data_IF_809134685945
#
_entry.id   IF_809134685945
#
_cell.length_a   1.000
_cell.length_b   1.000
_cell.length_c   1.000
_cell.angle_alpha   90.00
_cell.angle_beta   90.00
_cell.angle_gamma   90.00
#
_symmetry.space_group_name_H-M   'P 1'
#
loop_
_entity.id
_entity.type
_entity.pdbx_description
1 polymer ?
#
# COMPACT_ATOMS: atom_id res chain seq x y z
N UNK A 1 -164.10 19.42 33.59
CA UNK A 1 -163.72 18.57 32.74
C UNK A 1 -163.03 19.15 31.85
N UNK A 2 -163.00 20.86 31.60
CA UNK A 2 -161.31 21.29 31.15
C UNK A 2 -160.31 21.85 31.43
N UNK A 3 -160.66 21.74 32.85
CA UNK A 3 -159.60 22.12 33.81
C UNK A 3 -158.45 20.80 33.61
N UNK A 4 -158.94 19.51 33.72
CA UNK A 4 -157.91 18.06 34.02
C UNK A 4 -157.35 17.51 32.55
N UNK A 5 -157.95 18.66 31.20
CA UNK A 5 -156.93 18.33 30.18
C UNK A 5 -156.10 19.38 29.94
N UNK A 6 -156.55 20.56 30.79
CA UNK A 6 -155.48 21.82 30.66
C UNK A 6 -154.61 21.25 31.68
N UNK A 7 -154.19 20.52 32.84
CA UNK A 7 -153.34 20.10 33.75
C UNK A 7 -152.06 19.22 32.74
N UNK A 8 -153.29 18.07 32.40
CA UNK A 8 -152.41 17.18 31.56
C UNK A 8 -151.56 17.38 30.76
N UNK A 9 -152.13 18.74 30.14
CA UNK A 9 -151.24 19.00 28.81
C UNK A 9 -150.13 19.76 29.20
N UNK A 10 -150.48 20.70 30.06
CA UNK A 10 -149.27 21.67 30.81
C UNK A 10 -148.34 20.86 31.34
N UNK A 11 -148.48 19.76 32.08
CA UNK A 11 -147.28 18.39 32.66
C UNK A 11 -146.90 17.82 31.42
N UNK A 12 -147.51 17.79 30.29
CA UNK A 12 -146.85 17.01 29.24
C UNK A 12 -146.04 17.68 28.75
N UNK A 13 -145.96 19.50 28.15
CA UNK A 13 -145.07 20.39 27.99
C UNK A 13 -144.38 20.74 28.75
N UNK A 14 -144.49 20.36 29.86
CA UNK A 14 -143.41 20.48 31.16
C UNK A 14 -142.09 19.47 30.72
N UNK A 15 -142.77 18.53 30.76
CA UNK A 15 -142.24 17.15 30.84
C UNK A 15 -141.16 17.18 29.68
N UNK A 16 -141.83 17.80 28.49
CA UNK A 16 -141.08 17.91 27.09
C UNK A 16 -140.07 19.10 26.90
N UNK A 17 -140.49 19.86 27.41
CA UNK A 17 -139.27 21.18 28.02
C UNK A 17 -138.39 20.77 28.90
N UNK A 18 -138.22 19.88 29.79
CA UNK A 18 -137.43 19.30 30.56
C UNK A 18 -136.29 18.35 29.99
N UNK A 19 -137.26 17.71 29.46
CA UNK A 19 -136.64 16.86 28.18
C UNK A 19 -135.31 17.29 27.37
N UNK A 20 -136.23 18.36 26.42
CA UNK A 20 -135.17 19.42 25.36
C UNK A 20 -133.98 20.21 26.62
N UNK A 21 -134.19 20.67 27.31
CA UNK A 21 -133.27 20.80 28.54
C UNK A 21 -132.23 19.86 28.85
N UNK A 22 -132.63 18.73 29.01
CA UNK A 22 -131.77 18.44 29.32
C UNK A 22 -130.78 17.24 28.39
N UNK A 23 -131.82 17.13 27.15
CA UNK A 23 -130.39 17.32 25.84
C UNK A 23 -130.19 18.53 25.57
N UNK A 24 -130.38 19.46 25.69
CA UNK A 24 -129.29 20.63 25.24
C UNK A 24 -128.34 20.73 26.60
N UNK A 25 -128.07 20.39 27.46
CA UNK A 25 -127.46 20.16 28.88
C UNK A 25 -126.22 19.20 28.52
N UNK A 26 -126.83 17.98 27.88
CA UNK A 26 -126.12 16.42 27.48
C UNK A 26 -125.33 17.33 26.04
N UNK A 27 -126.03 17.74 25.03
CA UNK A 27 -125.13 18.38 24.23
C UNK A 27 -123.78 19.37 24.54
N UNK A 28 -124.20 20.11 25.65
CA UNK A 28 -123.22 20.95 26.05
C UNK A 28 -122.30 20.47 26.57
N UNK A 29 -122.58 19.58 27.44
CA UNK A 29 -121.44 18.64 28.74
C UNK A 29 -120.93 18.22 27.45
N UNK A 30 -121.56 17.33 26.11
CA UNK A 30 -120.23 16.86 25.32
C UNK A 30 -119.73 17.33 24.37
N UNK A 31 -119.86 18.45 24.17
CA UNK A 31 -119.08 20.28 23.45
C UNK A 31 -117.92 19.95 24.18
N UNK A 32 -118.38 20.65 25.88
CA UNK A 32 -117.43 21.07 26.61
C UNK A 32 -116.22 19.85 26.84
N UNK A 33 -116.81 18.06 27.19
CA UNK A 33 -116.13 17.12 27.36
C UNK A 33 -114.80 17.38 26.18
N UNK A 34 -115.36 17.56 24.67
CA UNK A 34 -114.43 17.56 23.57
C UNK A 34 -113.61 18.65 23.43
N UNK A 35 -114.11 19.63 24.13
CA UNK A 35 -112.95 20.79 24.05
C UNK A 35 -112.06 20.40 25.33
N UNK A 36 -112.22 20.48 26.63
CA UNK A 36 -111.13 19.97 27.11
C UNK A 36 -110.29 18.96 27.12
N UNK A 37 -110.97 17.28 26.51
CA UNK A 37 -110.03 16.59 25.20
C UNK A 37 -109.11 17.11 24.58
N UNK A 38 -109.56 18.33 24.03
CA UNK A 38 -108.68 18.85 22.84
C UNK A 38 -107.32 19.80 23.66
N UNK A 39 -107.95 20.14 24.50
CA UNK A 39 -106.92 20.81 25.28
C UNK A 39 -106.16 20.24 26.41
N UNK A 40 -106.43 18.84 26.52
CA UNK A 40 -105.71 17.97 27.47
C UNK A 40 -104.67 17.46 26.20
N UNK A 41 -105.03 17.41 25.35
CA UNK A 41 -104.14 16.72 23.91
C UNK A 41 -103.43 17.52 23.49
N UNK A 42 -103.44 19.03 23.50
CA UNK A 42 -102.29 20.68 23.03
C UNK A 42 -101.77 20.48 24.64
N UNK A 43 -101.94 20.25 25.99
CA UNK A 43 -101.29 20.46 26.76
C UNK A 43 -100.12 19.35 27.42
N UNK A 44 -100.85 18.23 26.85
CA UNK A 44 -99.76 17.13 26.40
C UNK A 44 -98.66 17.50 25.35
N UNK A 45 -98.99 18.01 24.18
CA UNK A 45 -98.33 18.14 23.12
C UNK A 45 -96.86 19.28 23.70
N UNK A 46 -97.66 20.33 24.54
CA UNK A 46 -96.98 21.49 24.83
C UNK A 46 -95.64 20.95 25.83
N UNK A 47 -96.46 19.71 26.92
CA UNK A 47 -95.24 19.11 28.23
C UNK A 47 -94.40 18.27 27.22
N UNK A 48 -94.26 17.50 26.54
CA UNK A 48 -93.75 16.64 25.71
C UNK A 48 -92.90 17.60 24.85
N UNK A 49 -93.41 18.68 24.88
CA UNK A 49 -92.71 19.51 23.18
C UNK A 49 -91.75 20.29 24.43
N UNK A 50 -92.05 20.67 25.93
CA UNK A 50 -91.26 21.85 26.66
C UNK A 50 -89.98 20.30 27.19
N UNK A 51 -90.51 19.11 27.63
CA UNK A 51 -89.83 18.27 27.87
C UNK A 51 -88.73 17.72 27.47
N UNK A 52 -88.50 17.46 25.87
CA UNK A 52 -87.57 17.28 24.45
C UNK A 52 -86.91 18.30 24.20
N UNK A 53 -87.35 19.67 24.63
CA UNK A 53 -86.33 21.04 24.49
C UNK A 53 -85.76 20.53 25.67
N UNK A 54 -85.90 20.76 27.24
CA UNK A 54 -85.18 20.61 28.01
C UNK A 54 -83.86 19.57 28.17
N UNK A 55 -84.24 18.25 28.11
CA UNK A 55 -83.42 17.11 27.53
C UNK A 55 -82.57 17.19 26.55
N UNK A 56 -82.57 18.03 25.36
CA UNK A 56 -81.58 18.32 24.06
C UNK A 56 -80.98 19.39 24.70
N UNK A 57 -80.70 20.56 25.91
CA UNK A 57 -79.96 21.31 26.24
C UNK A 57 -79.31 21.15 26.95
N UNK A 58 -80.23 19.90 28.20
CA UNK A 58 -79.17 19.10 28.80
C UNK A 58 -78.06 18.17 28.32
N UNK A 59 -78.22 18.02 27.05
CA UNK A 59 -77.68 17.13 26.52
C UNK A 59 -76.42 17.70 25.99
N UNK A 60 -76.96 19.23 25.21
CA UNK A 60 -75.81 20.04 24.74
C UNK A 60 -74.79 20.30 26.01
N UNK A 61 -75.47 21.07 26.84
CA UNK A 61 -74.66 21.18 28.79
C UNK A 61 -73.43 20.10 28.77
N UNK A 62 -74.05 18.71 28.72
CA UNK A 62 -73.38 17.62 28.85
C UNK A 62 -71.98 17.62 28.15
N UNK A 63 -72.49 17.74 26.60
CA UNK A 63 -71.60 17.35 25.49
C UNK A 63 -70.33 18.63 25.71
N UNK A 64 -70.85 20.13 26.56
CA UNK A 64 -69.94 21.13 26.17
C UNK A 64 -69.08 21.32 27.44
N UNK A 65 -69.64 20.25 28.76
CA UNK A 65 -69.07 20.39 29.90
C UNK A 65 -68.05 19.03 29.66
N UNK A 66 -68.26 17.98 28.98
CA UNK A 66 -66.78 17.34 28.63
C UNK A 66 -65.87 18.07 27.69
N UNK A 67 -66.17 18.87 26.82
CA UNK A 67 -64.93 19.38 25.66
C UNK A 67 -64.43 20.35 26.32
N UNK A 68 -64.82 20.85 27.16
CA UNK A 68 -64.29 21.89 27.93
C UNK A 68 -63.40 21.35 28.94
N UNK A 69 -63.61 20.35 29.66
CA UNK A 69 -62.63 19.57 30.42
C UNK A 69 -61.86 19.38 29.26
N UNK A 70 -62.00 18.95 28.03
CA UNK A 70 -60.72 17.78 27.32
C UNK A 70 -59.90 19.15 26.88
N UNK A 71 -60.26 20.62 26.83
CA UNK A 71 -59.42 21.59 26.15
C UNK A 71 -58.62 22.13 27.36
N UNK A 72 -59.28 21.93 28.93
CA UNK A 72 -58.58 22.61 29.87
C UNK A 72 -57.66 21.84 30.05
N UNK A 73 -57.49 20.20 29.68
CA UNK A 73 -56.25 19.86 29.91
C UNK A 73 -55.24 19.95 28.56
N UNK A 74 -55.72 20.15 27.69
CA UNK A 74 -54.82 20.48 26.60
C UNK A 74 -54.14 21.72 26.95
N UNK A 75 -54.59 22.84 27.18
CA UNK A 75 -54.44 23.76 27.69
C UNK A 75 -53.16 23.69 28.86
N UNK A 76 -53.48 22.71 30.12
CA UNK A 76 -52.79 22.75 31.30
C UNK A 76 -51.16 22.06 30.36
N UNK A 77 -51.80 20.63 29.39
CA UNK A 77 -50.14 20.22 29.26
C UNK A 77 -49.63 21.27 28.08
N UNK A 78 -50.15 22.08 27.42
CA UNK A 78 -49.40 22.60 26.53
C UNK A 78 -48.62 23.79 27.19
N UNK A 79 -49.34 24.54 27.78
CA UNK A 79 -48.72 25.81 29.37
C UNK A 79 -47.53 25.07 29.54
N UNK A 80 -47.24 23.71 30.25
CA UNK A 80 -46.04 23.47 30.86
C UNK A 80 -45.45 22.98 29.83
N UNK A 81 -45.48 22.65 28.60
CA UNK A 81 -44.60 22.61 27.37
C UNK A 81 -43.93 23.77 26.97
N UNK A 82 -44.94 24.54 27.22
CA UNK A 82 -43.86 25.80 26.81
C UNK A 82 -43.31 26.62 28.08
N UNK A 83 -43.65 26.34 29.36
CA UNK A 83 -42.72 26.85 30.21
C UNK A 83 -41.39 26.16 30.47
N UNK A 84 -41.64 24.62 29.77
CA UNK A 84 -40.22 24.02 30.22
C UNK A 84 -39.28 24.56 28.44
N UNK A 85 -40.30 24.79 27.48
CA UNK A 85 -38.90 25.35 26.27
C UNK A 85 -38.42 27.01 26.48
N UNK A 86 -39.08 27.39 27.47
CA UNK A 86 -38.80 29.04 27.91
C UNK A 86 -37.50 28.52 29.00
N UNK A 87 -37.72 27.92 29.53
CA UNK A 87 -36.48 27.72 30.81
C UNK A 87 -35.58 27.20 30.39
N UNK A 88 -36.07 26.01 28.84
CA UNK A 88 -34.79 25.47 28.23
C UNK A 88 -33.90 26.81 27.54
N UNK A 89 -34.65 28.10 26.64
CA UNK A 89 -34.36 29.07 26.14
C UNK A 89 -33.35 29.81 26.97
N UNK A 90 -33.94 29.97 28.44
CA UNK A 90 -33.76 30.89 29.34
C UNK A 90 -31.92 30.57 29.78
N UNK A 91 -31.80 29.01 29.68
CA UNK A 91 -30.81 28.58 30.06
C UNK A 91 -29.56 28.43 29.07
N UNK A 92 -30.04 28.81 28.17
CA UNK A 92 -29.22 28.65 26.59
C UNK A 92 -29.25 30.05 26.32
N UNK A 93 -29.58 31.19 26.61
CA UNK A 93 -29.09 32.32 26.43
C UNK A 93 -28.12 33.68 26.66
N UNK A 94 -27.15 32.48 27.11
CA UNK A 94 -26.23 32.51 27.10
C UNK A 94 -24.91 32.54 25.47
N UNK A 95 -25.30 31.86 25.02
CA UNK A 95 -24.79 31.37 24.03
C UNK A 95 -24.98 32.72 22.56
N UNK A 96 -26.44 33.32 22.32
CA UNK A 96 -26.18 34.27 21.46
C UNK A 96 -25.70 35.63 22.03
N UNK A 97 -26.49 35.76 23.86
CA UNK A 97 -25.51 37.11 24.37
C UNK A 97 -23.70 36.67 23.97
N UNK A 98 -23.06 35.98 24.21
CA UNK A 98 -21.75 35.67 23.76
C UNK A 98 -21.77 36.03 22.28
N UNK A 99 -22.09 35.39 21.43
CA UNK A 99 -22.01 35.34 19.79
C UNK A 99 -21.98 37.13 19.23
N UNK A 100 -22.83 37.86 20.10
CA UNK A 100 -23.62 38.96 19.74
C UNK A 100 -22.63 39.88 20.06
N UNK A 101 -21.91 39.40 21.54
CA UNK A 101 -20.46 40.05 22.37
C UNK A 101 -19.26 39.90 21.00
N UNK A 102 -19.50 38.98 20.59
CA UNK A 102 -17.72 38.82 19.56
C UNK A 102 -18.48 39.60 18.17
N UNK A 103 -19.43 39.83 17.39
CA UNK A 103 -20.26 40.33 16.48
C UNK A 103 -19.30 41.87 17.11
N UNK A 104 -19.91 42.35 17.97
CA UNK A 104 -19.57 43.58 18.23
C UNK A 104 -18.09 44.64 18.37
N UNK A 105 -17.50 43.15 19.11
CA UNK A 105 -15.78 43.09 19.27
C UNK A 105 -15.32 42.86 18.07
N UNK A 106 -15.40 42.31 17.07
CA UNK A 106 -14.80 41.89 15.87
C UNK A 106 -14.66 42.80 14.48
N UNK A 107 -16.10 43.64 14.70
CA UNK A 107 -16.78 44.18 13.58
C UNK A 107 -16.42 43.62 12.23
N UNK A 108 -16.24 42.56 11.77
CA UNK A 108 -15.98 42.14 10.43
C UNK A 108 -17.17 40.87 10.26
N UNK A 109 -18.00 41.27 11.13
CA UNK A 109 -19.43 40.26 10.85
C UNK A 109 -20.17 41.06 11.14
N UNK A 110 -21.82 41.17 10.42
CA UNK A 110 -22.71 41.85 11.13
C UNK A 110 -23.58 41.01 11.89
N UNK A 111 -23.49 39.70 11.69
CA UNK A 111 -24.54 38.86 12.08
C UNK A 111 -24.00 37.59 12.73
N UNK A 112 -24.35 36.97 14.29
CA UNK A 112 -24.04 35.88 14.87
C UNK A 112 -24.28 34.63 13.52
N UNK A 113 -24.40 34.72 12.77
CA UNK A 113 -24.80 33.55 11.49
C UNK A 113 -23.65 33.39 10.71
N UNK A 114 -22.92 34.54 11.03
CA UNK A 114 -21.58 34.42 9.97
C UNK A 114 -20.24 34.30 10.48
N UNK A 115 -20.62 34.50 11.91
CA UNK A 115 -19.71 33.86 12.94
C UNK A 115 -19.64 32.46 13.31
N UNK A 116 -21.08 31.94 13.49
CA UNK A 116 -20.75 30.27 12.91
C UNK A 116 -20.27 29.81 11.98
N UNK A 117 -21.06 29.95 10.62
CA UNK A 117 -20.34 29.89 9.18
C UNK A 117 -18.98 29.74 9.31
N UNK A 118 -18.51 30.80 9.81
CA UNK A 118 -16.55 31.15 9.42
C UNK A 118 -16.21 30.12 10.06
N UNK A 119 -16.74 29.90 11.33
CA UNK A 119 -16.39 28.77 12.55
C UNK A 119 -16.30 27.30 11.78
N UNK A 120 -17.57 27.14 11.37
CA UNK A 120 -17.78 26.00 10.33
C UNK A 120 -16.54 25.59 9.02
N UNK A 121 -16.75 26.50 8.51
CA UNK A 121 -15.97 26.70 7.27
C UNK A 121 -14.33 26.06 7.98
N UNK A 122 -14.12 26.79 9.20
CA UNK A 122 -12.72 26.54 9.90
C UNK A 122 -12.22 25.46 9.83
N UNK A 123 -13.22 24.46 11.19
CA UNK A 123 -13.11 23.64 11.47
C UNK A 123 -13.25 22.76 10.67
N UNK A 124 -13.75 22.54 9.30
CA UNK A 124 -13.67 21.44 7.92
C UNK A 124 -12.40 21.86 7.77
N UNK A 125 -12.02 22.65 7.06
CA UNK A 125 -10.52 23.33 6.66
C UNK A 125 -9.24 22.40 7.52
N UNK A 126 -9.80 22.82 8.97
CA UNK A 126 -8.41 21.81 9.99
C UNK A 126 -8.52 20.62 9.47
N UNK A 127 -9.53 19.95 9.63
CA UNK A 127 -10.18 18.65 8.93
C UNK A 127 -9.30 18.19 7.62
N UNK A 128 -9.60 18.80 6.53
CA UNK A 128 -9.11 18.43 5.12
C UNK A 128 -7.53 18.64 5.78
N UNK A 129 -6.72 19.69 6.09
CA UNK A 129 -5.40 19.94 6.15
C UNK A 129 -4.78 18.70 7.06
N UNK A 130 -5.55 18.44 8.01
CA UNK A 130 -5.36 17.56 8.94
C UNK A 130 -5.54 16.00 8.26
N UNK A 131 -5.81 15.84 7.71
CA UNK A 131 -6.43 14.73 6.68
C UNK A 131 -4.95 14.71 5.36
N UNK A 132 -4.96 16.21 4.96
CA UNK A 132 -3.84 16.15 3.99
C UNK A 132 -2.67 15.76 4.51
N UNK A 133 -2.06 16.39 5.44
CA UNK A 133 -1.11 16.16 6.32
C UNK A 133 -0.68 15.06 6.82
N UNK A 134 -1.59 13.80 7.48
CA UNK A 134 -1.46 12.51 7.49
C UNK A 134 -1.47 11.39 6.17
N UNK A 135 -2.10 12.09 5.45
CA UNK A 135 -1.85 11.12 3.71
C UNK A 135 -0.16 11.75 3.10
N UNK A 136 0.40 13.55 3.36
CA UNK A 136 1.39 13.70 2.99
C UNK A 136 2.82 12.53 4.11
N UNK A 137 2.55 12.65 5.50
CA UNK A 137 3.72 11.83 5.93
C UNK A 137 3.55 10.70 5.75
N UNK A 138 2.55 9.75 5.23
CA UNK A 138 2.11 8.49 5.11
C UNK A 138 2.98 8.21 3.82
N UNK A 139 3.32 8.87 2.47
CA UNK A 139 3.88 9.13 1.28
C UNK A 139 5.13 9.44 1.68
N UNK A 140 6.17 10.33 2.72
CA UNK A 140 7.12 10.18 3.37
C UNK A 140 7.84 9.36 3.47
N UNK A 141 6.68 8.44 4.78
CA UNK A 141 6.89 7.02 5.18
C UNK A 141 7.31 6.00 4.04
N UNK A 142 6.52 6.02 3.23
CA UNK A 142 6.65 5.12 2.29
C UNK A 142 8.12 5.29 1.15
N UNK A 143 8.36 6.59 0.90
CA UNK A 143 9.64 6.75 0.32
C UNK A 143 10.72 6.36 0.98
N UNK A 144 10.87 6.25 2.11
CA UNK A 144 11.78 6.40 3.25
C UNK A 144 11.81 4.89 3.39
N UNK A 145 11.11 4.50 3.12
CA UNK A 145 11.10 2.64 3.40
C UNK A 145 11.54 1.90 1.92
N UNK A 146 11.07 2.35 0.65
CA UNK A 146 11.72 2.38 -0.22
C UNK A 146 12.93 2.78 -0.91
N UNK A 147 13.32 3.69 -0.25
CA UNK A 147 15.54 4.62 -0.04
C UNK A 147 15.98 3.39 0.90
N UNK A 148 15.12 2.93 1.83
CA UNK A 148 16.33 2.03 2.93
C UNK A 148 16.11 0.36 2.21
N UNK A 149 15.05 -0.01 1.70
CA UNK A 149 15.17 -1.34 0.71
C UNK A 149 16.56 -0.95 0.03
N UNK A 150 16.30 -0.05 -1.19
CA UNK A 150 17.07 0.40 -2.26
C UNK A 150 19.02 0.17 -1.69
N UNK A 151 19.21 1.05 -0.77
CA UNK A 151 20.13 1.12 0.06
C UNK A 151 20.73 -0.10 0.28
N UNK A 152 20.08 -1.23 0.76
CA UNK A 152 19.73 -2.53 1.55
C UNK A 152 20.62 -3.25 -0.02
N UNK A 153 19.40 -3.11 -0.97
CA UNK A 153 19.62 -4.12 -2.20
C UNK A 153 21.30 -3.43 -2.51
N UNK A 154 21.49 -2.10 -2.54
CA UNK A 154 22.73 -1.66 -3.29
C UNK A 154 23.83 -1.91 -2.51
N UNK A 155 23.78 -2.54 -1.13
CA UNK A 155 24.81 -2.89 0.14
C UNK A 155 24.92 -4.53 -0.35
N UNK A 156 23.93 -5.00 -1.02
CA UNK A 156 24.16 -6.84 -0.85
C UNK A 156 24.95 -6.88 -2.31
N UNK A 157 24.41 -6.20 -3.28
CA UNK A 157 25.07 -6.15 -4.62
C UNK A 157 26.86 -5.65 -4.49
N UNK A 158 26.82 -4.79 -3.92
CA UNK A 158 28.35 -4.12 -3.58
C UNK A 158 29.44 -5.27 -2.76
N UNK A 159 28.66 -6.25 -1.80
CA UNK A 159 29.33 -7.35 -1.33
C UNK A 159 29.50 -8.42 -2.19
N UNK A 160 28.16 -8.43 -3.14
CA UNK A 160 28.73 -9.64 -4.14
C UNK A 160 29.26 -9.22 -5.00
N UNK A 161 29.58 -8.25 -5.28
CA UNK A 161 30.98 -7.62 -6.18
C UNK A 161 32.23 -7.43 -5.73
N UNK A 162 32.02 -7.46 -4.58
CA UNK A 162 33.52 -7.13 -4.05
C UNK A 162 34.26 -9.11 -3.55
N UNK A 163 33.13 -10.11 -3.16
CA UNK A 163 33.76 -11.06 -3.08
C UNK A 163 33.94 -11.54 -4.96
N UNK A 164 33.41 -11.04 -5.81
CA UNK A 164 33.42 -12.06 -6.86
C UNK A 164 35.20 -10.97 -7.54
N UNK A 165 35.12 -10.22 -7.36
CA UNK A 165 36.67 -8.91 -7.63
C UNK A 165 37.87 -9.99 -6.70
N UNK A 166 37.48 -10.36 -5.39
CA UNK A 166 38.37 -11.02 -4.39
C UNK A 166 38.71 -12.44 -5.18
N UNK A 167 37.87 -12.80 -6.00
CA UNK A 167 38.17 -14.37 -6.30
C UNK A 167 38.41 -14.21 -7.67
N UNK A 168 38.12 -13.18 -8.57
CA UNK A 168 39.09 -13.25 -9.81
C UNK A 168 40.28 -12.24 -9.46
N UNK A 169 40.76 -11.83 -8.59
CA UNK A 169 42.27 -11.40 -8.14
C UNK A 169 43.08 -12.84 -7.59
N UNK A 170 42.31 -13.45 -6.58
CA UNK A 170 43.14 -15.03 -6.59
C UNK A 170 43.61 -15.57 -7.78
N UNK A 171 42.72 -15.95 -8.39
CA UNK A 171 42.97 -16.43 -10.16
C UNK A 171 44.15 -15.64 -10.64
N UNK A 172 44.26 -14.26 -10.83
CA UNK A 172 44.86 -13.30 -11.60
C UNK A 172 46.60 -13.99 -11.00
N UNK A 173 46.33 -13.70 -9.44
CA UNK A 173 47.43 -14.04 -8.44
C UNK A 173 48.17 -15.30 -9.20
N UNK A 174 47.28 -16.48 -8.66
CA UNK A 174 47.81 -18.25 -9.36
C UNK A 174 48.05 -17.59 -10.49
N UNK A 175 47.73 -17.41 -11.51
CA UNK A 175 47.91 -17.68 -12.94
C UNK A 175 49.48 -16.95 -13.27
N UNK A 176 49.48 -15.57 -12.88
CA UNK A 176 50.77 -14.87 -13.17
C UNK A 176 52.13 -15.62 -12.28
N UNK A 177 51.95 -15.89 -11.00
CA UNK A 177 52.57 -16.66 -10.41
C UNK A 177 53.46 -18.07 -11.16
N UNK A 178 52.43 -18.94 -11.74
CA UNK A 178 52.79 -19.73 -12.97
C UNK A 178 53.28 -19.63 -13.73
N UNK A 179 52.85 -18.35 -14.51
CA UNK A 179 53.49 -17.49 -15.81
C UNK A 179 54.60 -17.15 -15.59
N UNK A 180 54.94 -17.05 -14.37
CA UNK A 180 56.83 -16.34 -14.14
C UNK A 180 57.30 -17.81 -13.55
N UNK A 181 56.91 -18.92 -12.82
CA UNK A 181 57.90 -19.93 -12.84
C UNK A 181 57.78 -20.70 -14.05
N UNK A 182 57.26 -21.12 -15.33
CA UNK A 182 57.65 -20.89 -16.22
C UNK A 182 58.08 -20.10 -17.10
N UNK A 183 58.31 -19.22 -17.03
CA UNK A 183 59.32 -17.94 -17.97
C UNK A 183 60.41 -18.14 -17.66
N UNK A 184 60.86 -18.33 -15.81
CA UNK A 184 61.61 -18.45 -15.14
C UNK A 184 62.85 -19.73 -15.52
N UNK A 185 61.87 -20.95 -15.65
CA UNK A 185 62.03 -22.39 -16.63
C UNK A 185 62.87 -21.88 -17.69
N UNK A 186 61.98 -21.52 -18.39
CA UNK A 186 61.93 -21.05 -20.04
C UNK A 186 63.45 -21.02 -20.23
N UNK A 187 63.56 -19.53 -19.69
CA UNK A 187 65.24 -18.51 -19.94
C UNK A 187 65.89 -19.30 -19.24
N UNK A 188 66.20 -20.10 -18.32
CA UNK A 188 67.15 -21.24 -17.50
C UNK A 188 67.34 -22.19 -18.93
N UNK A 189 66.81 -22.62 -19.61
CA UNK A 189 66.26 -23.70 -20.86
C UNK A 189 67.17 -23.19 -21.59
N UNK A 190 66.79 -21.98 -22.46
CA UNK A 190 67.36 -21.02 -23.22
C UNK A 190 68.39 -20.61 -23.14
N UNK A 191 68.71 -20.54 -21.77
CA UNK A 191 70.16 -19.92 -21.31
C UNK A 191 71.59 -20.74 -21.79
N UNK A 192 70.57 -22.13 -21.09
CA UNK A 192 71.67 -23.31 -21.38
C UNK A 192 71.93 -23.73 -22.79
N UNK A 193 70.84 -23.86 -23.26
CA UNK A 193 70.83 -24.22 -24.87
C UNK A 193 71.56 -23.43 -25.54
N UNK A 194 71.27 -21.61 -25.51
CA UNK A 194 72.56 -20.84 -26.16
C UNK A 194 74.00 -21.46 -25.75
N UNK A 195 74.24 -21.83 -24.76
CA UNK A 195 75.70 -22.30 -23.86
C UNK A 195 76.35 -23.33 -24.78
N UNK A 196 75.09 -24.25 -24.82
CA UNK A 196 75.71 -25.48 -25.36
C UNK A 196 76.02 -25.14 -26.97
N UNK A 197 75.07 -24.14 -27.74
CA UNK A 197 75.38 -24.29 -29.05
C UNK A 197 76.38 -23.23 -29.21
N UNK A 198 76.57 -22.56 -28.63
CA UNK A 198 78.06 -21.73 -28.41
C UNK A 198 79.56 -22.62 -28.22
N UNK A 199 79.04 -23.16 -27.17
CA UNK A 199 80.43 -24.47 -26.83
C UNK A 199 80.65 -25.68 -28.59
N UNK A 200 79.37 -25.91 -28.64
CA UNK A 200 79.54 -26.56 -30.01
C UNK A 200 79.78 -25.90 -31.23
N UNK A 201 79.41 -24.77 -31.47
CA UNK A 201 79.97 -23.88 -32.61
C UNK A 201 81.63 -23.86 -32.34
N UNK A 202 82.33 -23.75 -31.20
CA UNK A 202 83.45 -23.15 -30.90
C UNK A 202 84.28 -24.72 -31.04
N UNK A 203 83.83 -25.54 -30.58
CA UNK A 203 84.33 -27.23 -30.94
C UNK A 203 84.51 -27.11 -32.69
N UNK A 204 83.30 -27.10 -33.27
CA UNK A 204 83.32 -26.92 -34.86
C UNK A 204 84.42 -26.27 -35.38
N UNK A 205 84.31 -25.26 -35.23
CA UNK A 205 85.47 -24.09 -35.51
C UNK A 205 87.00 -24.56 -35.14
N UNK A 206 87.26 -24.41 -33.91
CA UNK A 206 88.26 -25.19 -33.48
C UNK A 206 88.77 -26.65 -34.20
N UNK A 207 88.27 -27.52 -34.37
CA UNK A 207 88.19 -28.89 -35.03
C UNK A 207 88.64 -28.16 -36.66
N UNK A 208 88.19 -27.58 -37.13
CA UNK A 208 87.99 -27.59 -38.85
C UNK A 208 89.30 -26.50 -38.93
N UNK A 209 89.77 -25.02 -38.08
CA UNK A 209 90.62 -24.96 -38.23
C UNK A 209 91.84 -25.72 -37.57
N UNK A 210 92.15 -26.88 -37.11
CA UNK A 210 93.23 -27.76 -36.52
C UNK A 210 92.98 -28.66 -37.97
N UNK A 211 92.04 -29.11 -38.47
CA UNK A 211 91.65 -29.97 -39.67
C UNK A 211 92.70 -29.36 -41.01
N UNK A 212 92.51 -27.67 -40.99
CA UNK A 212 92.77 -27.08 -42.20
C UNK A 212 94.78 -27.08 -41.90
N UNK A 213 94.50 -26.35 -40.74
CA UNK A 213 95.98 -26.47 -40.73
C UNK A 213 96.97 -27.45 -41.06
N UNK A 214 96.39 -28.82 -40.52
CA UNK A 214 97.48 -30.11 -40.78
C UNK A 214 97.26 -30.24 -42.57
N UNK A 215 96.04 -29.90 -42.93
CA UNK A 215 95.64 -30.41 -44.53
C UNK A 215 96.64 -29.17 -45.38
N UNK A 216 96.93 -28.30 -44.84
CA UNK A 216 97.92 -27.18 -45.63
C UNK A 216 98.87 -27.24 -45.56
N UNK A 217 100.00 -28.69 -44.63
CA UNK A 217 101.01 -29.01 -44.36
C UNK A 217 100.89 -30.36 -45.53
N UNK A 218 100.19 -31.25 -45.92
CA UNK A 218 100.32 -32.26 -46.69
C UNK A 218 98.67 -32.31 -47.45
N UNK A 219 98.94 -32.36 -48.73
CA UNK A 219 97.40 -32.04 -49.59
C UNK A 219 96.51 -33.16 -49.11
N UNK A 220 95.17 -32.95 -49.00
CA UNK A 220 94.20 -33.80 -48.49
C UNK A 220 93.75 -34.74 -49.33
N UNK A 221 93.60 -35.81 -49.02
CA UNK A 221 93.02 -37.32 -50.16
C UNK A 221 91.60 -37.14 -50.54
N UNK A 222 90.66 -36.59 -49.45
CA UNK A 222 89.26 -35.85 -49.06
C UNK A 222 88.97 -34.71 -49.15
N UNK A 223 88.09 -34.24 -49.88
CA UNK A 223 87.66 -33.25 -49.25
C UNK A 223 86.76 -33.25 -48.62
N UNK A 224 86.86 -32.51 -47.46
CA UNK A 224 85.92 -32.93 -46.03
C UNK A 224 84.87 -31.59 -46.13
N UNK A 225 84.09 -31.82 -45.73
CA UNK A 225 82.51 -30.91 -45.70
C UNK A 225 82.80 -30.19 -44.53
N UNK A 226 83.28 -28.42 -44.73
CA UNK A 226 83.34 -27.78 -43.62
C UNK A 226 82.21 -28.03 -42.18
N UNK A 227 81.41 -28.58 -42.79
CA UNK A 227 79.97 -28.96 -41.47
C UNK A 227 80.45 -30.09 -40.87
N UNK A 228 81.14 -31.47 -41.37
CA UNK A 228 80.91 -32.49 -40.74
C UNK A 228 82.33 -32.25 -39.89
N UNK A 229 82.27 -32.00 -38.71
CA UNK A 229 83.07 -31.91 -37.63
C UNK A 229 83.69 -33.78 -37.08
N UNK A 230 82.64 -34.31 -37.34
CA UNK A 230 82.97 -35.73 -36.61
C UNK A 230 84.41 -36.59 -37.95
N UNK A 231 83.81 -35.85 -39.66
CA UNK A 231 84.91 -36.60 -40.34
C UNK A 231 86.60 -36.22 -40.54
N UNK A 232 85.97 -34.31 -39.58
CA UNK A 232 87.47 -33.53 -39.60
C UNK A 232 88.22 -34.24 -38.61
N UNK A 233 87.80 -34.46 -37.31
CA UNK A 233 88.21 -35.41 -36.20
C UNK A 233 88.45 -36.80 -36.19
N UNK A 234 88.23 -37.50 -37.18
CA UNK A 234 88.63 -38.82 -37.54
C UNK A 234 89.78 -38.34 -38.51
N UNK A 235 90.48 -37.29 -39.25
CA UNK A 235 91.50 -37.41 -40.13
C UNK A 235 92.56 -36.64 -39.37
N UNK A 236 91.75 -35.63 -38.23
CA UNK A 236 93.01 -35.59 -37.01
C UNK A 236 93.73 -36.26 -36.29
N UNK A 237 92.85 -37.19 -36.04
CA UNK A 237 93.50 -38.43 -35.47
C UNK A 237 94.03 -39.42 -36.09
N UNK A 238 93.90 -39.53 -37.28
CA UNK A 238 94.64 -40.53 -38.41
C UNK A 238 95.59 -40.40 -38.41
N UNK A 239 95.85 -38.41 -38.57
CA UNK A 239 97.25 -37.82 -38.73
C UNK A 239 97.88 -37.68 -37.28
N UNK A 240 97.42 -38.00 -36.45
CA UNK A 240 98.21 -37.52 -34.90
C UNK A 240 98.87 -39.36 -34.74
N UNK A 241 97.83 -40.30 -35.25
CA UNK A 241 98.43 -42.21 -35.10
C UNK A 241 99.33 -42.14 -36.10
N UNK A 242 99.06 -41.53 -36.78
CA UNK A 242 100.39 -41.25 -37.99
C UNK A 242 101.91 -40.74 -37.81
N UNK A 243 101.92 -39.36 -36.66
CA UNK A 243 102.89 -38.98 -36.42
C UNK A 243 103.23 -39.64 -35.20
N UNK A 244 102.91 -40.21 -34.09
CA UNK A 244 102.95 -40.89 -33.54
C UNK A 244 104.05 -42.14 -33.65
N UNK A 245 103.21 -43.01 -34.75
CA UNK A 245 104.11 -43.95 -35.48
C UNK A 245 105.14 -43.70 -36.11
N UNK A 246 105.49 -42.88 -36.43
CA UNK A 246 106.51 -41.70 -36.85
C UNK A 246 107.66 -41.89 -36.01
N UNK A 247 107.13 -40.84 -34.94
CA UNK A 247 108.10 -40.85 -33.75
C UNK A 247 108.65 -42.08 -33.48
N UNK A 248 107.70 -42.74 -32.84
CA UNK A 248 107.81 -44.46 -32.34
C UNK A 248 108.84 -45.01 -33.12
N UNK A 249 109.05 -45.13 -34.81
CA UNK A 249 109.77 -45.22 -35.35
C UNK A 249 111.42 -44.93 -35.64
N UNK A 250 110.79 -43.24 -35.71
CA UNK A 250 112.80 -42.33 -35.02
C UNK A 250 112.96 -43.07 -33.40
N UNK A 251 112.20 -42.64 -32.45
CA UNK A 251 113.13 -43.53 -31.46
C UNK A 251 113.63 -44.65 -31.86
N UNK A 252 113.34 -46.06 -32.43
CA UNK A 252 113.30 -47.23 -32.82
C UNK A 252 114.76 -46.93 -33.63
N UNK A 253 115.02 -45.78 -34.44
CA UNK A 253 116.04 -45.82 -35.07
C UNK A 253 117.07 -45.21 -34.35
N UNK A 254 116.89 -44.09 -33.17
CA UNK A 254 117.53 -43.34 -32.53
C UNK A 254 118.16 -44.25 -31.48
N UNK A 255 117.90 -44.83 -31.07
CA UNK A 255 118.04 -46.28 -30.39
C UNK A 255 118.94 -47.17 -30.89
N UNK A 256 118.60 -47.13 -32.31
CA UNK A 256 119.59 -48.14 -33.35
C UNK A 256 120.71 -47.81 -33.28
N UNK A 257 120.97 -46.55 -33.40
CA UNK A 257 122.32 -45.44 -33.55
C UNK A 257 122.68 -45.18 -32.65
N UNK A 258 122.44 -44.80 -31.14
CA UNK A 258 122.75 -44.85 -30.03
C UNK A 258 123.22 -46.27 -29.42
N UNK A 259 123.24 -47.80 -30.47
CA UNK A 259 123.61 -48.76 -29.80
C UNK A 259 125.02 -48.52 -31.24
N UNK A 260 124.45 -48.23 -32.56
CA UNK A 260 126.10 -48.27 -32.83
C UNK A 260 127.08 -47.47 -32.80
N UNK A 261 127.19 -45.96 -31.92
CA UNK A 261 127.85 -45.39 -31.69
C UNK A 261 128.27 -45.98 -30.38
N UNK A 262 127.97 -46.61 -29.89
CA UNK A 262 128.61 -47.63 -28.38
C UNK A 262 129.83 -48.78 -28.94
N UNK A 263 129.64 -49.63 -30.18
CA UNK A 263 130.36 -50.33 -30.61
C UNK A 263 131.43 -49.12 -31.30
N UNK A 264 131.48 -48.25 -32.09
CA UNK A 264 132.79 -47.45 -32.35
C UNK A 264 133.51 -46.72 -31.61
N UNK A 265 133.04 -47.00 -29.87
CA UNK A 265 133.84 -46.56 -29.14
C UNK A 265 135.16 -47.38 -28.51
N UNK A 266 134.52 -48.84 -28.17
CA UNK A 266 135.49 -49.34 -27.91
C UNK A 266 136.86 -49.75 -28.99
N UNK A 267 136.77 -49.21 -30.09
CA UNK A 267 138.15 -49.82 -31.18
C UNK A 267 139.40 -48.60 -30.89
N UNK A 268 139.19 -47.57 -30.10
CA UNK A 268 140.54 -46.94 -29.55
C UNK A 268 141.63 -47.07 -27.99
#
# INVERSE_FOLDING_TARGET
MQLVKEDFNITVVNQRLRKQELRAKETEIKANLLKFDQFLQENEVKRVRAMKKAERERELVRQKVLELGALQEELHALTQERDRLAREADRNQIYPDYLLRVVRLCKQFDEPRQVMSRFATLVQTREDLLRSAKEGEASVNTALAQLAQYIEQGGDKIIHYSNQLALLQTELDTATSQAMLWESRWVHISNTAAKKTLLLGTIKMATLNLYMSLSGKEKPQKDISPEDTLAQLSEIERFLLNLTSIMDEVHKIDHKEQVHKMDHKEQR
#
